data_IF_042599443957
#
_entry.id   IF_042599443957
#
_cell.length_a   1.000
_cell.length_b   1.000
_cell.length_c   1.000
_cell.angle_alpha   90.00
_cell.angle_beta   90.00
_cell.angle_gamma   90.00
#
_symmetry.space_group_name_H-M   'P 1'
#
loop_
_entity.id
_entity.type
_entity.pdbx_description
1 polymer ?
#
# COMPACT_ATOMS: atom_id res chain seq x y z
N UNK A 1 47.37 26.56 -19.72
CA UNK A 1 46.84 25.52 -20.18
C UNK A 1 47.18 24.58 -18.89
N UNK A 2 47.71 24.73 -18.32
CA UNK A 2 47.53 23.48 -16.78
C UNK A 2 46.44 23.76 -15.81
N UNK A 3 46.38 25.23 -15.47
CA UNK A 3 44.94 25.83 -14.65
C UNK A 3 43.85 25.33 -15.22
N UNK A 4 43.40 25.33 -16.57
CA UNK A 4 42.24 25.48 -17.30
C UNK A 4 42.10 23.76 -16.58
N UNK A 5 43.37 22.99 -17.08
CA UNK A 5 42.86 21.79 -16.93
C UNK A 5 42.34 20.92 -15.67
N UNK A 6 42.49 21.60 -14.50
CA UNK A 6 42.61 21.48 -13.19
C UNK A 6 40.97 22.17 -12.63
N UNK A 7 40.52 23.44 -13.34
CA UNK A 7 39.19 23.49 -13.09
C UNK A 7 38.39 22.71 -13.58
N UNK A 8 38.65 22.36 -15.06
CA UNK A 8 37.43 21.03 -15.96
C UNK A 8 36.88 20.17 -14.64
N UNK A 9 38.80 19.44 -14.09
CA UNK A 9 38.63 17.89 -13.78
C UNK A 9 37.93 18.13 -12.38
N UNK A 10 37.81 19.62 -11.40
CA UNK A 10 37.02 19.59 -10.04
C UNK A 10 36.02 19.89 -10.71
N UNK A 11 35.38 20.89 -11.77
CA UNK A 11 34.04 20.57 -12.18
C UNK A 11 33.42 19.35 -12.38
N UNK A 12 34.26 18.57 -13.53
CA UNK A 12 33.54 17.25 -13.52
C UNK A 12 33.43 16.48 -12.13
N UNK A 13 34.10 16.22 -11.56
CA UNK A 13 34.05 15.92 -9.89
C UNK A 13 33.15 16.43 -9.49
N UNK A 14 32.43 17.50 -9.33
CA UNK A 14 31.55 17.54 -8.38
C UNK A 14 30.03 17.57 -9.83
N UNK A 15 30.08 17.83 -10.62
CA UNK A 15 28.89 17.00 -11.41
C UNK A 15 28.72 15.33 -11.24
N UNK A 16 29.84 14.50 -11.29
CA UNK A 16 29.97 13.30 -11.11
C UNK A 16 29.37 12.98 -9.66
N UNK A 17 29.56 13.65 -8.84
CA UNK A 17 28.91 13.93 -7.17
C UNK A 17 27.36 14.01 -7.41
N UNK A 18 27.23 15.54 -7.61
CA UNK A 18 25.89 15.51 -8.01
C UNK A 18 24.82 14.55 -8.58
N UNK A 19 25.39 14.31 -9.90
CA UNK A 19 24.65 12.75 -10.21
C UNK A 19 24.07 11.75 -9.58
N UNK A 20 25.54 11.15 -8.70
CA UNK A 20 25.65 10.27 -8.22
C UNK A 20 24.66 10.29 -6.22
N UNK A 21 24.44 11.75 -5.89
CA UNK A 21 23.92 12.11 -5.03
C UNK A 21 22.25 11.83 -5.44
N UNK A 22 21.83 12.21 -6.83
CA UNK A 22 20.26 12.23 -7.31
C UNK A 22 19.68 11.32 -7.64
N UNK A 23 21.13 10.11 -7.88
CA UNK A 23 20.42 8.85 -8.10
C UNK A 23 20.29 8.38 -6.85
N UNK A 24 20.77 8.64 -5.75
CA UNK A 24 20.96 7.83 -4.66
C UNK A 24 19.33 8.39 -3.70
N UNK A 25 19.34 9.47 -3.96
CA UNK A 25 18.11 10.24 -2.99
C UNK A 25 17.20 9.42 -4.06
N UNK A 26 16.91 9.23 -5.35
CA UNK A 26 15.50 8.97 -6.68
C UNK A 26 15.42 7.86 -6.32
N UNK A 27 16.25 6.70 -5.68
CA UNK A 27 16.17 5.53 -5.49
C UNK A 27 15.78 5.23 -3.75
N UNK A 28 16.03 6.32 -3.52
CA UNK A 28 15.50 5.94 -1.37
C UNK A 28 13.80 6.18 -1.70
N UNK A 29 13.48 7.65 -2.43
CA UNK A 29 12.34 8.22 -2.91
C UNK A 29 11.64 7.15 -3.38
N UNK A 30 12.03 6.52 -4.48
CA UNK A 30 11.26 5.68 -5.05
C UNK A 30 11.17 4.33 -4.21
N UNK A 31 11.44 3.97 -3.36
CA UNK A 31 11.64 2.62 -2.38
C UNK A 31 10.29 3.06 -0.99
N UNK A 32 10.67 4.23 -0.55
CA UNK A 32 9.43 4.97 0.12
C UNK A 32 8.09 5.15 -0.58
N UNK A 33 7.78 5.16 -1.85
CA UNK A 33 6.37 5.44 -2.35
C UNK A 33 6.24 3.93 -2.98
N UNK A 34 6.88 3.52 -3.67
CA UNK A 34 6.22 1.68 -4.06
C UNK A 34 6.96 1.03 -3.94
N UNK A 35 8.68 0.85 -2.98
CA UNK A 35 8.89 -0.49 -2.06
C UNK A 35 7.88 -1.42 -1.31
N UNK A 36 8.44 -2.63 -0.63
CA UNK A 36 7.76 -3.12 -0.01
C UNK A 36 6.63 -2.85 1.22
N UNK A 37 7.65 -1.75 2.00
CA UNK A 37 7.24 -1.18 2.95
C UNK A 37 6.98 0.41 2.49
N UNK A 38 6.08 0.57 1.14
CA UNK A 38 5.74 1.93 0.70
C UNK A 38 4.48 2.68 1.35
N UNK A 39 4.23 3.46 1.40
CA UNK A 39 2.88 4.13 1.04
C UNK A 39 2.06 3.75 0.39
N UNK A 40 2.24 3.06 -0.90
CA UNK A 40 1.11 2.36 -1.47
C UNK A 40 0.68 1.07 -1.32
N UNK A 41 1.89 0.15 -0.41
CA UNK A 41 1.16 -1.11 0.16
C UNK A 41 0.54 -0.70 1.65
N UNK A 42 0.85 0.24 2.26
CA UNK A 42 0.34 0.89 3.06
C UNK A 42 -0.98 1.25 3.03
N UNK A 43 -1.42 1.99 1.77
CA UNK A 43 -2.99 2.58 1.39
C UNK A 43 -3.44 1.17 1.41
N UNK A 44 -3.14 0.60 0.44
CA UNK A 44 -3.86 -0.81 -0.13
C UNK A 44 -4.42 -1.48 1.21
N UNK A 45 -3.45 -2.02 1.95
CA UNK A 45 -3.81 -3.15 3.15
C UNK A 45 -4.64 -2.25 4.05
N UNK A 46 -4.43 -0.57 4.29
CA UNK A 46 -5.86 -0.25 5.20
C UNK A 46 -6.73 -0.06 3.83
N UNK A 47 -7.05 0.08 2.72
CA UNK A 47 -8.26 0.01 2.13
C UNK A 47 -9.15 -1.59 2.06
N UNK A 48 -7.89 -2.33 2.07
CA UNK A 48 -9.13 -3.69 2.28
C UNK A 48 -9.14 -3.98 3.42
N UNK A 49 -8.63 -3.43 4.66
CA UNK A 49 -9.45 -3.66 6.09
C UNK A 49 -10.59 -2.55 6.15
N UNK A 50 -10.81 -1.62 5.90
CA UNK A 50 -11.97 -0.95 5.65
C UNK A 50 -12.99 -1.38 4.83
N UNK A 51 -12.40 -2.04 4.16
CA UNK A 51 -13.38 -3.25 2.90
C UNK A 51 -13.97 -4.75 3.80
N UNK A 52 -12.98 -4.97 4.62
CA UNK A 52 -13.29 -6.53 5.38
C UNK A 52 -13.92 -6.00 6.51
N UNK A 53 -13.57 -4.64 7.00
CA UNK A 53 -14.71 -4.22 8.28
C UNK A 53 -16.32 -3.99 7.80
N UNK A 54 -16.50 -3.64 6.40
CA UNK A 54 -17.48 -3.51 6.23
C UNK A 54 -18.28 -4.72 5.82
N UNK A 55 -17.03 -5.93 5.26
CA UNK A 55 -17.80 -7.00 5.16
C UNK A 55 -18.40 -7.46 6.16
N UNK A 56 -17.41 -8.05 6.71
CA UNK A 56 -17.97 -8.66 8.66
C UNK A 56 -19.26 -7.54 9.17
N UNK A 57 -19.56 -6.69 9.07
CA UNK A 57 -21.17 -6.18 9.49
C UNK A 57 -21.85 -6.65 8.97
N UNK A 58 -21.65 -6.69 7.55
CA UNK A 58 -22.91 -6.71 6.45
C UNK A 58 -23.30 -8.49 6.44
N UNK A 59 -22.50 -9.29 6.41
CA UNK A 59 -22.49 -11.27 6.77
C UNK A 59 -22.86 -11.14 8.18
N UNK A 60 -22.54 -10.47 9.50
CA UNK A 60 -23.41 -10.69 10.59
C UNK A 60 -24.86 -10.05 10.34
N UNK A 61 -24.98 -9.25 9.52
CA UNK A 61 -26.52 -8.72 9.18
C UNK A 61 -27.35 -10.14 8.82
N UNK A 62 -26.84 -10.65 7.49
CA UNK A 62 -27.04 -11.14 6.67
C UNK A 62 -26.99 -12.60 7.62
N UNK A 63 -26.27 -13.16 8.39
CA UNK A 63 -26.66 -14.17 9.09
C UNK A 63 -27.46 -14.36 10.11
N UNK A 64 -28.17 -12.91 10.54
CA UNK A 64 -28.77 -12.79 11.73
C UNK A 64 -30.43 -13.00 10.80
N UNK A 65 -30.54 -12.37 9.80
CA UNK A 65 -31.84 -12.21 8.94
C UNK A 65 -32.02 -13.95 8.84
N UNK A 66 -30.64 -14.49 8.01
CA UNK A 66 -31.23 -15.92 7.50
C UNK A 66 -31.62 -16.81 8.96
N UNK A 67 -31.19 -16.83 9.90
CA UNK A 67 -31.44 -17.45 11.23
C UNK A 67 -32.74 -17.37 11.56
N UNK A 68 -33.24 -15.74 11.72
CA UNK A 68 -34.47 -15.78 11.69
C UNK A 68 -35.26 -16.08 10.88
N UNK A 69 -35.20 -16.10 9.51
CA UNK A 69 -35.84 -16.79 8.43
C UNK A 69 -35.93 -18.40 8.98
N UNK A 70 -34.66 -19.17 9.33
CA UNK A 70 -34.92 -20.25 9.61
C UNK A 70 -35.73 -20.89 10.33
N UNK A 71 -35.35 -19.98 11.77
CA UNK A 71 -36.59 -20.55 12.66
C UNK A 71 -37.82 -19.75 12.66
N UNK A 72 -38.15 -19.48 11.37
CA UNK A 72 -39.53 -18.93 10.96
C UNK A 72 -40.10 -20.36 10.39
N UNK A 73 -39.35 -20.54 9.57
CA UNK A 73 -39.77 -22.22 8.75
C UNK A 73 -39.20 -23.23 9.56
N UNK A 74 -38.82 -23.07 10.77
CA UNK A 74 -39.08 -24.81 11.39
C UNK A 74 -39.79 -24.31 12.22
N UNK A 75 -40.46 -23.65 12.77
CA UNK A 75 -42.35 -23.58 13.49
C UNK A 75 -43.04 -23.87 12.86
N UNK A 76 -42.90 -23.55 11.11
CA UNK A 76 -44.32 -24.04 10.64
C UNK A 76 -43.82 -25.76 9.83
N UNK A 77 -43.07 -26.75 10.44
CA UNK A 77 -42.89 -27.83 9.94
C UNK A 77 -43.52 -28.94 10.78
N UNK A 78 -44.37 -29.60 10.41
CA UNK A 78 -45.36 -30.16 11.71
C UNK A 78 -43.97 -31.12 12.40
N UNK A 79 -44.43 -31.05 13.67
CA UNK A 79 -43.58 -31.90 14.71
C UNK A 79 -44.05 -33.04 14.40
N UNK A 80 -42.55 -34.46 13.95
CA UNK A 80 -42.70 -35.71 14.31
C UNK A 80 -42.83 -36.48 15.31
#
# INVERSE_FOLDING_TARGET
MRENLHEVKKFSLIAIGSIAITMLLSYHVANILFGDNSLEVYTSLKNKKEYLQSEIKRLQLDNAHLQKEYFELKNLEPEE
#
